data_IF_019922062198
#
_entry.id   IF_019922062198
#
_cell.length_a   1.000
_cell.length_b   1.000
_cell.length_c   1.000
_cell.angle_alpha   90.00
_cell.angle_beta   90.00
_cell.angle_gamma   90.00
#
_symmetry.space_group_name_H-M   'P 1'
#
loop_
_entity.id
_entity.type
_entity.pdbx_description
1 polymer ?
#
# COMPACT_ATOMS: atom_id res chain seq x y z
N UNK A 1 -31.16 -49.90 6.36
CA UNK A 1 -30.65 -51.17 5.74
C UNK A 1 -31.81 -52.52 4.76
N UNK A 2 -33.26 -52.04 5.08
CA UNK A 2 -33.50 -52.53 3.89
C UNK A 2 -33.66 -52.73 2.45
N UNK A 3 -33.03 -51.67 1.70
CA UNK A 3 -32.37 -51.20 0.42
C UNK A 3 -31.31 -51.78 -0.49
N UNK A 4 -30.14 -52.07 0.41
CA UNK A 4 -29.28 -52.30 0.29
C UNK A 4 -28.98 -53.66 -0.29
N UNK A 5 -29.96 -54.51 0.93
CA UNK A 5 -29.53 -56.09 0.57
C UNK A 5 -30.69 -56.29 -0.90
N UNK A 6 -31.33 -55.82 -1.22
CA UNK A 6 -32.34 -55.69 -1.98
C UNK A 6 -31.77 -55.42 -3.09
N UNK A 7 -31.18 -54.55 -3.64
CA UNK A 7 -29.87 -54.23 -4.43
C UNK A 7 -28.95 -55.11 -4.78
N UNK A 8 -28.52 -55.68 -3.83
CA UNK A 8 -26.92 -56.64 -4.37
C UNK A 8 -27.93 -57.75 -4.81
N UNK A 9 -29.16 -58.47 -4.17
CA UNK A 9 -29.90 -59.56 -4.53
C UNK A 9 -30.48 -59.64 -6.48
N UNK A 10 -30.39 -58.46 -6.57
CA UNK A 10 -30.49 -57.66 -8.05
C UNK A 10 -29.33 -57.59 -8.73
N UNK A 11 -28.88 -57.64 -8.80
CA UNK A 11 -27.16 -57.28 -9.26
C UNK A 11 -26.87 -58.85 -9.31
N UNK A 12 -27.43 -59.81 -8.20
CA UNK A 12 -26.45 -61.27 -8.29
C UNK A 12 -27.59 -61.91 -9.77
N UNK A 13 -28.32 -61.78 -9.76
CA UNK A 13 -29.43 -62.02 -11.00
C UNK A 13 -28.86 -61.84 -12.30
N UNK A 14 -28.40 -60.65 -12.52
CA UNK A 14 -27.98 -59.96 -14.06
C UNK A 14 -29.06 -59.18 -14.56
N UNK A 15 -29.88 -58.90 -13.57
CA UNK A 15 -30.65 -57.49 -14.16
C UNK A 15 -30.02 -56.06 -13.49
N UNK A 16 -30.00 -55.02 -14.33
CA UNK A 16 -29.36 -54.00 -14.19
C UNK A 16 -30.54 -53.10 -13.02
N UNK A 17 -30.05 -52.62 -12.07
CA UNK A 17 -30.66 -51.96 -11.16
C UNK A 17 -30.63 -50.66 -11.54
N UNK A 18 -31.62 -50.54 -12.09
CA UNK A 18 -32.19 -48.52 -12.57
C UNK A 18 -32.37 -48.05 -11.54
N UNK A 19 -31.60 -47.13 -10.94
CA UNK A 19 -31.68 -46.15 -9.99
C UNK A 19 -32.87 -45.33 -10.38
N UNK A 20 -34.32 -45.89 -9.71
CA UNK A 20 -35.20 -44.55 -10.19
C UNK A 20 -35.24 -43.55 -9.18
N UNK A 21 -34.84 -42.25 -9.62
CA UNK A 21 -35.40 -41.42 -8.38
C UNK A 21 -36.21 -41.43 -7.19
N UNK A 22 -36.04 -41.83 -6.19
CA UNK A 22 -37.39 -41.33 -5.29
C UNK A 22 -38.30 -40.55 -5.11
N UNK A 23 -38.27 -39.65 -6.22
CA UNK A 23 -39.53 -38.46 -6.39
C UNK A 23 -40.75 -39.49 -6.97
N UNK A 24 -41.94 -40.43 -6.60
CA UNK A 24 -42.67 -40.77 -7.19
C UNK A 24 -43.75 -39.32 -7.86
N UNK A 25 -43.21 -39.82 -9.37
CA UNK A 25 -44.24 -38.32 -9.90
C UNK A 25 -45.44 -38.69 -10.22
N UNK A 26 -46.03 -39.81 -9.45
CA UNK A 26 -47.28 -39.93 -9.71
C UNK A 26 -48.03 -39.18 -8.38
N UNK A 27 -47.16 -38.67 -7.55
CA UNK A 27 -47.96 -37.95 -6.35
C UNK A 27 -47.19 -36.67 -6.41
N UNK A 28 -48.24 -35.50 -5.60
CA UNK A 28 -48.36 -34.20 -5.17
C UNK A 28 -47.01 -33.87 -3.97
N UNK A 29 -45.95 -33.27 -4.51
CA UNK A 29 -44.61 -33.32 -3.89
C UNK A 29 -45.35 -32.39 -2.38
N UNK A 30 -46.25 -31.27 -2.64
CA UNK A 30 -46.53 -31.10 -1.06
C UNK A 30 -47.77 -31.66 -0.33
N UNK A 31 -48.86 -31.99 -0.88
CA UNK A 31 -49.83 -32.80 -0.21
C UNK A 31 -49.93 -34.20 -0.32
N UNK A 32 -49.17 -34.62 -0.46
CA UNK A 32 -48.80 -36.46 -0.90
C UNK A 32 -50.37 -36.85 -1.84
N UNK A 33 -50.63 -36.48 -2.14
CA UNK A 33 -52.06 -36.66 -2.80
C UNK A 33 -51.56 -37.50 -4.46
N UNK A 34 -52.29 -38.72 -4.56
CA UNK A 34 -52.02 -39.16 -5.51
C UNK A 34 -52.46 -38.85 -7.20
N UNK A 35 -51.31 -38.09 -7.62
CA UNK A 35 -52.18 -37.40 -9.12
C UNK A 35 -52.10 -38.04 -10.22
N UNK A 36 -51.55 -39.24 -10.30
CA UNK A 36 -51.36 -39.91 -11.20
C UNK A 36 -50.81 -39.31 -12.75
N UNK A 37 -50.75 -39.63 -13.99
CA UNK A 37 -50.56 -39.46 -15.06
C UNK A 37 -51.38 -38.27 -15.70
N UNK A 38 -51.95 -37.82 -14.81
CA UNK A 38 -53.12 -36.72 -14.95
C UNK A 38 -52.00 -35.55 -15.79
N UNK A 39 -52.90 -35.00 -16.90
CA UNK A 39 -52.34 -33.89 -17.83
C UNK A 39 -52.17 -32.69 -17.15
N UNK A 40 -52.87 -32.70 -16.18
CA UNK A 40 -53.79 -31.13 -15.04
C UNK A 40 -52.46 -31.27 -13.85
N UNK A 41 -51.25 -31.40 -14.02
CA UNK A 41 -50.39 -31.59 -12.98
C UNK A 41 -49.40 -30.50 -13.38
N UNK A 42 -48.73 -29.54 -12.65
CA UNK A 42 -48.36 -28.22 -13.11
C UNK A 42 -46.78 -29.09 -12.34
N UNK A 43 -45.63 -28.96 -13.24
CA UNK A 43 -44.45 -29.52 -12.92
C UNK A 43 -43.67 -28.12 -12.98
N UNK A 44 -42.93 -27.89 -11.73
CA UNK A 44 -42.32 -26.96 -10.96
C UNK A 44 -40.65 -27.93 -10.84
N UNK A 45 -39.69 -27.57 -11.81
CA UNK A 45 -38.41 -28.05 -12.04
C UNK A 45 -38.84 -30.06 -11.67
N UNK A 46 -38.44 -30.63 -10.95
CA UNK A 46 -38.41 -31.96 -10.98
C UNK A 46 -39.43 -32.27 -9.78
N UNK A 47 -40.29 -31.66 -9.35
CA UNK A 47 -41.44 -31.65 -8.64
C UNK A 47 -42.85 -31.60 -9.51
N UNK A 48 -43.72 -32.66 -9.12
CA UNK A 48 -44.72 -32.67 -9.79
C UNK A 48 -45.95 -32.29 -8.23
N UNK A 49 -47.10 -30.76 -8.91
CA UNK A 49 -47.96 -30.90 -7.90
C UNK A 49 -49.12 -30.75 -8.27
N UNK A 50 -50.73 -31.16 -7.66
CA UNK A 50 -51.69 -31.00 -8.04
C UNK A 50 -52.39 -29.74 -8.51
N UNK A 51 -53.26 -29.38 -9.11
CA UNK A 51 -54.17 -28.36 -9.53
C UNK A 51 -54.16 -27.31 -9.08
N UNK A 52 -54.72 -27.49 -7.94
CA UNK A 52 -54.98 -27.13 -6.57
C UNK A 52 -53.60 -26.63 -5.82
N UNK A 53 -52.33 -27.56 -5.38
CA UNK A 53 -51.50 -27.37 -5.03
C UNK A 53 -50.30 -26.27 -6.25
N UNK A 54 -50.59 -26.11 -7.58
CA UNK A 54 -49.31 -25.86 -8.32
C UNK A 54 -50.01 -24.35 -8.01
N UNK A 55 -50.42 -23.43 -7.95
CA UNK A 55 -51.07 -22.05 -8.08
C UNK A 55 -50.31 -21.84 -6.82
N UNK A 56 -50.93 -22.59 -5.90
CA UNK A 56 -50.56 -21.68 -4.07
C UNK A 56 -48.66 -22.25 -3.52
N UNK A 57 -48.07 -22.95 -4.96
CA UNK A 57 -46.46 -22.76 -4.66
C UNK A 57 -46.45 -21.60 -5.81
N UNK A 58 -46.55 -21.63 -6.93
CA UNK A 58 -45.94 -20.30 -7.73
C UNK A 58 -46.41 -19.20 -7.52
N UNK A 59 -47.25 -18.86 -6.80
CA UNK A 59 -47.93 -17.73 -6.28
C UNK A 59 -47.80 -17.43 -4.69
N UNK A 60 -46.97 -18.24 -4.02
CA UNK A 60 -46.20 -18.22 -3.00
C UNK A 60 -44.94 -16.94 -3.21
N UNK A 61 -45.64 -15.98 -2.34
CA UNK A 61 -44.87 -14.90 -2.19
C UNK A 61 -43.80 -15.06 -1.10
N UNK A 62 -42.30 -14.69 -2.23
CA UNK A 62 -41.52 -14.41 -0.92
C UNK A 62 -41.25 -14.28 0.15
N UNK A 63 -40.95 -14.49 1.18
CA UNK A 63 -41.32 -14.23 2.59
C UNK A 63 -40.67 -12.68 2.91
N UNK A 64 -41.00 -11.98 3.15
CA UNK A 64 -40.84 -10.51 2.84
C UNK A 64 -39.44 -9.96 3.66
N UNK A 65 -39.17 -10.66 4.75
CA UNK A 65 -37.86 -10.52 5.43
C UNK A 65 -36.77 -11.68 4.44
N UNK A 66 -36.54 -12.29 3.90
CA UNK A 66 -35.78 -12.79 3.07
C UNK A 66 -35.34 -11.44 1.67
N UNK A 67 -36.43 -10.88 1.41
CA UNK A 67 -36.00 -9.99 0.55
C UNK A 67 -35.22 -8.47 0.74
N UNK A 68 -35.98 -7.86 1.92
CA UNK A 68 -35.04 -7.35 2.93
C UNK A 68 -33.34 -8.08 3.15
N UNK A 69 -33.52 -8.95 4.01
CA UNK A 69 -31.99 -9.39 3.76
C UNK A 69 -31.24 -9.37 2.82
N UNK A 70 -31.83 -9.56 1.67
CA UNK A 70 -30.93 -9.67 0.26
C UNK A 70 -30.45 -8.20 -0.01
N UNK A 71 -31.84 -7.56 -0.03
CA UNK A 71 -31.86 -5.76 -0.19
C UNK A 71 -30.21 -5.45 0.76
N UNK A 72 -30.11 -5.53 2.57
CA UNK A 72 -29.12 -4.98 2.84
C UNK A 72 -27.73 -5.89 2.57
N UNK A 73 -27.91 -6.89 2.29
CA UNK A 73 -26.69 -7.45 1.95
C UNK A 73 -26.19 -6.93 0.53
N UNK A 74 -27.09 -6.95 -0.64
CA UNK A 74 -26.80 -5.86 -1.51
C UNK A 74 -26.08 -4.64 -1.20
N UNK A 75 -26.81 -3.76 -0.40
CA UNK A 75 -26.46 -2.86 0.20
C UNK A 75 -25.02 -2.62 0.70
N UNK A 76 -24.67 -3.59 2.27
CA UNK A 76 -23.84 -3.91 2.06
C UNK A 76 -22.07 -4.19 1.47
N UNK A 77 -22.83 -4.69 0.03
CA UNK A 77 -21.74 -5.20 -0.89
C UNK A 77 -21.52 -3.76 -1.63
N UNK A 78 -22.50 -2.70 -1.73
CA UNK A 78 -22.25 -1.60 -3.02
C UNK A 78 -20.90 -0.68 -1.42
N UNK A 79 -22.16 -0.74 -0.24
CA UNK A 79 -20.42 0.32 0.71
C UNK A 79 -19.23 -0.40 0.57
N UNK A 80 -18.91 -2.24 1.08
CA UNK A 80 -17.56 -2.53 0.77
C UNK A 80 -17.00 -2.18 -0.52
N UNK A 81 -17.58 -2.48 -1.51
CA UNK A 81 -17.16 -1.52 -2.97
C UNK A 81 -16.37 -0.34 -2.93
N UNK A 82 -17.26 0.90 -2.28
CA UNK A 82 -17.38 2.13 -2.32
C UNK A 82 -16.20 2.25 -1.45
N UNK A 83 -15.82 1.47 -0.50
CA UNK A 83 -15.05 1.34 0.22
C UNK A 83 -13.26 0.87 -0.12
N UNK A 84 -14.15 -0.11 -0.72
CA UNK A 84 -12.75 -0.81 -1.36
C UNK A 84 -11.89 0.10 -2.54
N UNK A 85 -12.83 0.93 -3.37
CA UNK A 85 -12.43 1.60 -4.35
C UNK A 85 -11.16 2.15 -3.85
N UNK A 86 -10.74 3.17 -3.05
CA UNK A 86 -9.77 4.29 -1.70
C UNK A 86 -8.60 3.21 -2.14
N UNK A 87 -8.52 1.83 -1.46
CA UNK A 87 -7.45 1.00 -1.32
C UNK A 87 -6.82 0.35 -2.76
N UNK A 88 -7.76 0.73 -3.85
CA UNK A 88 -7.71 0.41 -5.11
C UNK A 88 -6.63 1.50 -5.65
N UNK A 89 -7.08 2.49 -5.43
CA UNK A 89 -6.71 3.73 -6.02
C UNK A 89 -4.93 3.74 -5.19
N UNK A 90 -4.74 3.56 -3.73
CA UNK A 90 -3.59 3.76 -3.05
C UNK A 90 -2.59 2.19 -3.62
N UNK A 91 -3.64 1.19 -3.97
CA UNK A 91 -2.27 0.13 -4.80
C UNK A 91 -1.69 0.80 -5.64
N UNK A 92 -2.23 0.91 -6.84
CA UNK A 92 -2.21 1.80 -8.49
C UNK A 92 -0.97 2.94 -7.59
N UNK A 93 -1.62 3.72 -6.86
CA UNK A 93 -0.30 5.08 -6.78
C UNK A 93 1.02 4.44 -6.12
N UNK A 94 0.55 3.46 -5.22
CA UNK A 94 2.12 2.54 -4.44
C UNK A 94 2.77 2.09 -5.55
N UNK A 95 2.25 1.11 -6.62
CA UNK A 95 2.89 0.48 -7.69
C UNK A 95 3.49 1.95 -8.90
N UNK A 96 2.98 2.81 -8.60
CA UNK A 96 3.56 3.93 -10.11
C UNK A 96 4.74 4.40 -9.46
N UNK A 97 4.54 4.83 -7.78
CA UNK A 97 6.01 5.05 -6.97
C UNK A 97 6.86 4.66 -7.20
N UNK A 98 6.39 3.08 -6.82
CA UNK A 98 7.78 1.96 -6.66
C UNK A 98 8.57 1.64 -8.41
N UNK A 99 7.58 1.74 -9.58
CA UNK A 99 8.32 1.75 -10.41
C UNK A 99 9.30 3.11 -10.36
N UNK A 100 8.70 4.58 -10.50
CA UNK A 100 9.37 5.54 -10.51
C UNK A 100 10.47 5.46 -9.95
N UNK A 101 10.71 4.86 -7.97
CA UNK A 101 12.10 4.37 -7.61
C UNK A 101 13.07 3.45 -8.65
N UNK A 102 12.44 2.68 -9.00
CA UNK A 102 12.97 1.69 -9.56
C UNK A 102 13.77 2.16 -11.01
N UNK A 103 13.55 3.24 -11.62
CA UNK A 103 13.69 3.80 -12.81
C UNK A 103 14.71 5.06 -12.23
N UNK A 104 14.99 5.75 -10.79
CA UNK A 104 15.57 6.73 -10.14
C UNK A 104 15.12 8.13 -10.30
N UNK A 105 13.77 8.08 -10.54
CA UNK A 105 12.79 9.20 -10.45
C UNK A 105 12.10 9.61 -9.31
N UNK A 106 13.05 9.82 -8.63
CA UNK A 106 12.90 9.89 -6.64
C UNK A 106 11.86 10.85 -6.43
N UNK A 107 12.08 12.69 -7.37
CA UNK A 107 11.27 13.29 -7.02
C UNK A 107 9.61 13.37 -7.67
N UNK A 108 9.58 12.21 -8.67
CA UNK A 108 8.10 11.93 -8.80
C UNK A 108 7.64 10.80 -8.53
N UNK A 109 8.59 10.50 -7.25
CA UNK A 109 8.15 8.99 -7.20
C UNK A 109 7.22 9.64 -5.39
N UNK A 110 7.94 10.79 -5.08
CA UNK A 110 7.50 11.09 -3.72
C UNK A 110 6.22 11.61 -3.43
N UNK A 111 5.40 12.19 -4.73
CA UNK A 111 3.78 12.41 -4.58
C UNK A 111 2.83 10.90 -4.43
N UNK A 112 3.66 10.27 -5.29
CA UNK A 112 2.47 8.94 -5.41
C UNK A 112 2.97 7.79 -4.28
N UNK A 113 3.84 7.96 -3.27
CA UNK A 113 3.80 7.34 -2.44
C UNK A 113 3.62 8.35 -1.07
N UNK A 114 3.19 9.63 -0.81
CA UNK A 114 2.46 10.10 0.01
C UNK A 114 1.19 9.74 0.18
N UNK A 115 0.13 10.26 -1.24
CA UNK A 115 -0.76 9.55 -1.28
C UNK A 115 -1.28 8.18 -1.02
N UNK A 116 -0.29 7.36 -1.02
CA UNK A 116 -0.53 5.54 -0.77
C UNK A 116 -0.87 6.07 0.51
N UNK A 117 0.29 6.72 1.78
CA UNK A 117 0.84 6.97 3.28
C UNK A 117 -0.55 7.11 3.51
N UNK A 118 -1.51 8.60 2.83
CA UNK A 118 -2.38 8.83 3.09
C UNK A 118 -3.63 7.82 3.61
N UNK A 119 -3.98 7.44 2.43
CA UNK A 119 -5.07 6.01 2.34
C UNK A 119 -4.48 4.61 3.14
N UNK A 120 -3.38 4.53 3.03
CA UNK A 120 -2.59 3.29 4.33
C UNK A 120 -1.60 3.57 4.93
N UNK A 121 -1.27 4.24 5.86
CA UNK A 121 -0.69 4.58 6.77
C UNK A 121 0.18 3.52 7.60
N UNK A 122 -0.40 2.07 7.83
CA UNK A 122 0.30 1.04 8.10
C UNK A 122 1.56 0.40 6.90
N UNK A 123 1.82 0.38 5.63
CA UNK A 123 2.24 -0.05 4.65
C UNK A 123 3.76 0.33 4.87
N UNK A 124 4.64 -0.43 5.26
CA UNK A 124 5.83 -0.51 5.89
C UNK A 124 6.55 -0.25 4.25
N UNK A 125 6.10 -1.08 3.37
CA UNK A 125 6.62 -1.01 2.02
C UNK A 125 6.55 0.33 1.34
N UNK A 126 5.57 1.30 1.61
CA UNK A 126 5.26 2.65 0.83
C UNK A 126 6.05 3.64 1.52
N UNK A 127 6.35 3.52 2.85
CA UNK A 127 7.02 4.13 4.17
C UNK A 127 8.44 3.99 3.80
N UNK A 128 8.93 2.75 3.68
CA UNK A 128 10.72 2.94 2.77
C UNK A 128 10.58 3.11 1.73
N UNK A 129 9.70 2.98 0.28
CA UNK A 129 10.07 3.48 -0.48
C UNK A 129 9.83 5.04 -0.40
N UNK A 130 8.99 6.06 0.59
CA UNK A 130 8.68 7.37 0.28
C UNK A 130 10.15 7.90 1.17
N UNK A 131 10.60 7.32 2.19
CA UNK A 131 12.19 8.12 2.93
C UNK A 131 13.03 7.45 1.78
N UNK A 132 13.44 6.27 0.94
CA UNK A 132 14.53 6.24 -0.07
C UNK A 132 14.10 7.37 -0.69
N UNK A 133 13.14 7.48 -1.93
CA UNK A 133 12.97 8.81 -2.43
C UNK A 133 13.01 9.75 -2.07
N UNK A 134 12.68 10.90 -0.60
CA UNK A 134 13.07 11.43 0.29
C UNK A 134 14.36 12.04 0.38
N UNK A 135 15.26 10.75 0.66
CA UNK A 135 16.44 11.03 1.11
C UNK A 135 17.20 11.09 -0.44
N UNK A 136 17.10 10.52 -1.49
CA UNK A 136 17.80 10.67 -2.52
C UNK A 136 17.42 11.88 -3.17
N UNK A 137 16.51 12.80 -2.82
CA UNK A 137 16.26 13.79 -3.42
C UNK A 137 16.89 15.37 -2.26
N UNK A 138 17.48 15.05 -1.06
CA UNK A 138 17.64 15.65 0.07
C UNK A 138 16.96 16.24 0.71
N UNK A 139 15.82 15.57 0.71
CA UNK A 139 14.55 16.02 1.98
C UNK A 139 14.43 14.96 3.04
N UNK A 140 15.35 15.66 3.98
CA UNK A 140 15.81 14.58 5.26
C UNK A 140 14.60 14.54 5.66
N UNK A 141 13.86 16.12 6.10
CA UNK A 141 12.55 16.24 7.02
C UNK A 141 11.75 15.18 6.51
N UNK A 142 11.07 15.30 5.12
CA UNK A 142 10.01 14.18 4.75
C UNK A 142 10.87 12.99 4.76
N UNK A 143 12.10 12.43 4.52
CA UNK A 143 12.33 10.67 5.07
C UNK A 143 12.24 10.51 6.48
N UNK A 144 12.62 11.85 7.66
CA UNK A 144 12.14 11.27 8.71
C UNK A 144 10.65 10.98 9.11
N UNK A 145 9.91 11.43 8.77
CA UNK A 145 8.19 11.74 9.00
C UNK A 145 8.16 10.33 8.32
N UNK A 146 8.45 10.63 7.21
CA UNK A 146 7.99 8.71 6.51
C UNK A 146 9.11 7.32 7.50
N UNK A 147 9.81 7.67 8.21
CA UNK A 147 10.69 6.59 9.20
C UNK A 147 9.88 6.26 10.54
N UNK A 148 9.87 7.41 11.14
CA UNK A 148 9.46 7.54 12.53
C UNK A 148 7.98 8.01 12.44
N UNK A 149 7.52 8.46 11.43
CA UNK A 149 6.15 8.75 12.09
C UNK A 149 5.45 7.40 11.32
N UNK A 150 5.51 6.68 10.86
CA UNK A 150 5.23 5.21 10.40
C UNK A 150 5.45 4.22 11.61
N UNK A 151 4.13 4.01 12.26
CA UNK A 151 4.10 2.89 13.31
C UNK A 151 4.90 3.54 14.39
N UNK A 152 5.50 4.55 14.54
CA UNK A 152 6.17 4.94 15.67
C UNK A 152 8.10 4.10 15.33
N UNK A 153 8.09 4.21 14.14
CA UNK A 153 9.60 3.94 13.97
C UNK A 153 9.99 2.36 13.63
N UNK A 154 8.92 1.48 14.00
CA UNK A 154 8.71 -0.15 13.71
C UNK A 154 8.57 -0.37 11.92
N UNK A 155 8.98 -1.21 11.93
CA UNK A 155 9.24 -1.89 11.02
C UNK A 155 8.83 -3.28 11.49
N UNK A 156 7.80 -4.33 10.44
CA UNK A 156 7.52 -5.33 10.67
C UNK A 156 8.87 -6.09 10.96
N UNK A 157 9.66 -6.06 9.43
CA UNK A 157 10.87 -6.96 9.29
C UNK A 157 12.13 -5.82 9.24
N UNK A 158 12.97 -5.71 9.79
CA UNK A 158 14.03 -4.99 9.91
C UNK A 158 15.47 -5.74 9.26
N UNK A 159 14.85 -6.73 9.04
CA UNK A 159 15.98 -7.50 8.76
C UNK A 159 15.68 -7.41 6.62
N UNK A 160 14.78 -6.92 6.52
CA UNK A 160 14.24 -7.35 4.82
C UNK A 160 16.04 -5.88 4.30
N UNK A 161 16.27 -6.60 2.63
CA UNK A 161 17.11 -5.62 2.22
C UNK A 161 16.89 -4.55 2.20
N UNK A 162 15.99 -4.17 1.89
CA UNK A 162 14.84 -2.75 1.47
C UNK A 162 15.31 -2.02 3.09
N UNK A 163 14.65 -2.20 4.07
CA UNK A 163 14.87 -1.47 5.47
C UNK A 163 16.49 -1.13 5.20
N UNK A 164 17.33 -2.19 5.38
CA UNK A 164 18.84 -1.68 5.45
C UNK A 164 19.65 -0.90 4.38
N UNK A 165 19.17 -1.28 3.32
CA UNK A 165 19.41 0.08 2.29
C UNK A 165 18.83 1.73 2.61
N UNK A 166 17.58 1.65 3.03
CA UNK A 166 16.99 2.85 3.48
C UNK A 166 17.77 3.23 5.40
N UNK A 167 18.31 2.57 5.82
CA UNK A 167 18.60 2.45 6.70
C UNK A 167 19.59 3.20 7.26
N UNK A 168 20.93 2.61 6.06
CA UNK A 168 22.31 3.11 5.51
C UNK A 168 21.81 4.39 5.38
N UNK A 169 21.26 4.65 4.07
CA UNK A 169 20.76 6.05 3.63
C UNK A 169 20.77 7.18 4.90
N UNK A 170 19.77 6.55 5.94
CA UNK A 170 19.52 7.29 6.54
C UNK A 170 20.42 7.81 7.57
N UNK A 171 21.04 6.81 7.90
CA UNK A 171 22.32 6.98 9.01
C UNK A 171 23.72 7.86 8.21
N UNK A 172 23.66 7.82 7.13
CA UNK A 172 24.51 8.36 6.63
C UNK A 172 24.07 9.69 6.19
N UNK A 173 23.07 10.48 6.03
CA UNK A 173 22.59 11.71 6.06
C UNK A 173 22.42 12.32 7.40
N UNK A 174 21.83 11.42 8.53
CA UNK A 174 22.31 12.27 9.88
C UNK A 174 23.44 12.18 10.48
N UNK A 175 24.36 11.31 9.95
CA UNK A 175 26.26 11.67 10.41
C UNK A 175 26.49 13.03 9.34
N UNK A 176 25.83 13.39 8.36
CA UNK A 176 26.30 14.11 7.63
C UNK A 176 25.41 15.57 8.36
N UNK A 177 24.33 15.89 8.36
CA UNK A 177 23.41 16.79 9.28
C UNK A 177 24.24 17.00 10.52
N UNK A 178 24.58 15.58 11.19
CA UNK A 178 25.34 16.20 12.87
C UNK A 178 26.86 16.77 12.46
N UNK A 179 27.37 16.30 11.64
CA UNK A 179 28.87 17.08 11.71
C UNK A 179 28.87 18.90 11.01
N UNK A 180 27.72 18.66 10.36
CA UNK A 180 27.87 20.13 9.75
C UNK A 180 27.14 20.70 11.21
N UNK A 181 26.25 20.39 11.86
CA UNK A 181 25.73 20.71 12.98
C UNK A 181 27.04 21.40 14.20
N UNK A 182 27.85 20.23 14.43
CA UNK A 182 29.10 20.46 14.67
C UNK A 182 30.30 21.83 13.96
N UNK A 183 30.42 21.47 12.54
CA UNK A 183 31.00 22.48 12.45
C UNK A 183 30.24 24.04 12.59
N UNK A 184 29.18 24.42 12.36
CA UNK A 184 28.58 25.56 12.83
C UNK A 184 28.48 25.89 14.47
N UNK A 185 28.97 24.81 15.28
CA UNK A 185 29.40 25.38 16.66
C UNK A 185 30.72 25.74 16.52
N UNK A 186 31.43 24.91 15.95
CA UNK A 186 32.82 25.13 15.63
C UNK A 186 33.42 26.76 14.99
N UNK A 187 32.47 26.86 14.23
CA UNK A 187 32.79 28.24 13.72
C UNK A 187 31.88 29.47 14.81
N UNK A 188 31.68 29.48 15.72
CA UNK A 188 31.45 30.13 16.57
C UNK A 188 32.28 30.49 17.63
N UNK A 189 33.68 29.98 17.70
CA UNK A 189 34.52 29.50 18.52
C UNK A 189 35.60 30.56 17.67
N UNK A 190 36.42 31.13 18.44
CA UNK A 190 37.63 31.60 18.24
C UNK A 190 38.94 30.23 17.56
N UNK A 191 39.03 31.22 16.45
CA UNK A 191 40.34 29.96 15.94
C UNK A 191 40.02 29.26 15.26
N UNK A 192 38.79 28.70 15.34
CA UNK A 192 38.32 27.07 14.86
C UNK A 192 37.69 27.19 13.51
N UNK A 193 37.87 28.18 12.86
CA UNK A 193 37.26 27.99 11.56
C UNK A 193 37.75 27.49 10.41
N UNK A 194 39.30 26.99 10.63
CA UNK A 194 39.48 25.72 9.40
C UNK A 194 38.99 24.60 9.97
N UNK A 195 38.92 24.18 11.09
CA UNK A 195 38.41 22.90 11.98
C UNK A 195 37.12 22.64 11.43
N UNK A 196 36.18 24.06 11.28
CA UNK A 196 34.61 24.22 10.80
C UNK A 196 34.22 23.97 9.77
N UNK A 197 35.56 24.15 8.40
CA UNK A 197 35.49 24.16 7.24
C UNK A 197 36.39 22.65 6.70
N UNK A 198 36.90 22.22 7.41
CA UNK A 198 37.36 20.78 7.20
C UNK A 198 35.84 19.79 7.59
N UNK A 199 35.44 20.45 8.59
CA UNK A 199 34.27 19.22 8.70
C UNK A 199 32.74 19.30 7.97
N UNK A 200 32.75 20.85 7.77
CA UNK A 200 31.20 20.74 6.50
C UNK A 200 31.88 20.19 5.33
N UNK A 201 33.24 20.31 5.00
CA UNK A 201 33.53 19.29 3.78
C UNK A 201 33.32 17.90 3.82
N UNK A 202 33.47 17.34 5.41
CA UNK A 202 33.64 15.83 5.59
C UNK A 202 31.73 15.83 5.35
N UNK A 203 30.98 16.73 5.91
CA UNK A 203 29.66 16.46 5.75
C UNK A 203 28.72 16.61 4.23
N UNK A 204 29.30 17.00 3.70
CA UNK A 204 29.24 17.34 2.08
C UNK A 204 29.43 16.17 1.75
N UNK A 205 30.59 16.10 1.62
CA UNK A 205 31.33 14.14 0.92
C UNK A 205 30.52 12.91 1.59
N UNK A 206 30.05 13.53 2.72
CA UNK A 206 29.10 11.90 3.16
C UNK A 206 27.67 12.41 2.76
N UNK A 207 27.32 12.71 2.45
CA UNK A 207 26.04 13.70 2.20
C UNK A 207 25.88 13.98 0.67
N UNK A 208 25.76 13.72 -0.60
CA UNK A 208 25.87 14.92 -1.92
C UNK A 208 24.49 14.99 -2.10
N UNK A 209 23.88 14.30 -1.95
CA UNK A 209 22.13 14.69 -2.36
C UNK A 209 21.62 15.62 -1.60
N UNK A 210 22.59 16.44 -0.75
CA UNK A 210 22.04 17.50 -0.46
C UNK A 210 23.02 18.46 -0.25
N UNK A 211 22.66 19.50 -2.15
CA UNK A 211 23.51 20.38 -2.60
C UNK A 211 23.79 21.20 -1.45
N UNK A 212 22.96 21.66 -0.13
CA UNK A 212 23.36 23.04 0.61
C UNK A 212 24.41 22.89 1.47
N UNK A 213 24.91 21.07 1.61
CA UNK A 213 26.00 20.74 2.53
C UNK A 213 27.29 21.36 2.08
N UNK A 214 27.37 21.19 0.38
CA UNK A 214 28.61 21.42 -0.43
C UNK A 214 28.96 23.16 -0.83
N UNK A 215 27.61 23.70 -0.94
CA UNK A 215 27.26 25.29 -1.38
C UNK A 215 28.17 25.56 0.22
N UNK A 216 27.50 25.28 1.77
CA UNK A 216 27.92 25.36 2.73
C UNK A 216 29.29 25.67 3.36
N UNK A 217 30.09 24.14 3.05
CA UNK A 217 31.49 24.01 2.89
C UNK A 217 32.46 25.19 2.11
N UNK A 218 31.88 25.77 0.73
CA UNK A 218 32.13 26.84 0.16
C UNK A 218 32.33 28.20 1.03
N UNK A 219 31.12 28.11 1.86
CA UNK A 219 30.89 29.98 2.81
C UNK A 219 31.92 28.94 3.96
N UNK A 220 32.23 27.95 4.31
CA UNK A 220 33.50 27.82 5.57
C UNK A 220 34.35 28.06 5.21
N UNK A 221 34.63 28.08 3.85
CA UNK A 221 36.34 27.95 3.09
C UNK A 221 36.59 29.82 2.91
N UNK A 222 34.97 30.36 3.30
CA UNK A 222 35.75 32.12 2.77
C UNK A 222 36.02 32.41 4.68
N UNK A 223 35.16 31.84 5.32
CA UNK A 223 35.27 31.96 7.16
C UNK A 223 36.87 31.55 7.23
N UNK A 224 36.96 30.39 6.92
CA UNK A 224 38.48 29.89 7.22
C UNK A 224 39.46 30.98 6.47
N UNK A 225 39.53 31.10 5.22
CA UNK A 225 40.42 32.12 4.52
C UNK A 225 40.80 33.51 5.38
N UNK A 226 39.41 33.87 5.78
CA UNK A 226 39.19 35.35 6.42
C UNK A 226 40.12 35.64 7.81
N UNK A 227 39.86 34.14 8.64
CA UNK A 227 40.73 34.02 9.79
C UNK A 227 42.18 34.06 9.20
N UNK A 228 42.33 33.52 8.26
CA UNK A 228 43.88 33.46 7.78
C UNK A 228 44.58 34.72 7.27
N UNK A 229 43.73 35.61 7.03
CA UNK A 229 44.20 36.95 6.51
C UNK A 229 44.31 36.45 4.44
N UNK A 230 43.66 35.59 4.02
CA UNK A 230 43.54 35.56 2.59
C UNK A 230 42.55 35.93 2.22
N UNK A 231 42.35 37.64 2.57
CA UNK A 231 41.42 38.62 1.66
C UNK A 231 41.41 37.95 0.09
N UNK A 232 42.24 37.57 -0.33
CA UNK A 232 42.31 37.25 -1.93
C UNK A 232 41.39 36.07 -2.22
N UNK A 233 41.88 35.12 -1.58
CA UNK A 233 40.56 33.87 -1.56
C UNK A 233 39.35 33.86 -0.95
N UNK A 234 39.00 34.92 0.19
CA UNK A 234 37.75 34.84 0.38
C UNK A 234 37.69 35.79 -0.41
N UNK A 235 37.78 36.71 -1.43
CA UNK A 235 37.15 37.45 -2.63
C UNK A 235 36.85 36.88 -3.23
N UNK A 236 37.78 35.53 -4.02
CA UNK A 236 37.50 35.01 -4.93
C UNK A 236 36.28 33.81 -4.85
N UNK A 237 36.00 33.31 -3.46
CA UNK A 237 34.71 32.61 -3.35
C UNK A 237 33.60 33.17 -2.93
N UNK A 238 33.86 34.48 -2.81
CA UNK A 238 32.44 35.43 -2.20
C UNK A 238 32.01 35.71 -3.89
N UNK A 239 32.74 35.92 -4.42
CA UNK A 239 32.57 36.16 -6.30
C UNK A 239 31.53 35.02 -7.31
N UNK A 240 32.74 34.48 -6.80
CA UNK A 240 31.92 32.89 -7.30
C UNK A 240 30.68 32.68 -6.59
N UNK A 241 30.24 32.69 -5.13
CA UNK A 241 28.88 32.16 -4.63
C UNK A 241 28.09 33.80 -5.16
N UNK A 242 28.47 34.99 -5.39
CA UNK A 242 27.43 35.64 -5.80
C UNK A 242 26.77 35.89 -7.39
N UNK A 243 27.88 35.25 -8.50
CA UNK A 243 27.97 34.72 -9.68
C UNK A 243 26.78 33.61 -9.63
N UNK A 244 26.71 32.66 -9.08
CA UNK A 244 25.99 31.58 -8.92
C UNK A 244 24.71 31.84 -7.92
N UNK A 245 24.84 32.45 -7.35
CA UNK A 245 23.60 32.59 -6.51
C UNK A 245 23.40 34.16 -6.47
N UNK A 246 22.93 35.51 -7.03
CA UNK A 246 22.65 36.34 -6.94
C UNK A 246 21.56 36.57 -5.90
N UNK A 247 21.71 38.02 -5.11
CA UNK A 247 20.49 38.14 -4.60
C UNK A 247 19.00 38.31 -5.28
N UNK A 248 18.03 38.18 -4.80
CA UNK A 248 16.84 38.61 -5.83
C UNK A 248 16.91 39.82 -5.27
N UNK A 249 16.79 40.74 -6.56
CA UNK A 249 16.36 41.98 -6.77
C UNK A 249 17.80 43.03 -6.78
N UNK A 250 18.77 42.45 -7.55
CA UNK A 250 19.99 43.16 -8.48
C UNK A 250 19.97 42.81 -9.49
#
# INVERSE_FOLDING_TARGET
MCVQKASQEAKQRGQLSSYVPLINKSICARCNTYIGSSSDAVQIGNLRFCAACGPLIKDWDYPQWLKVSLAALLLLLVVALAHGRTYFHAGREMYVGERLVKQGRYAEALPHLKETLRTAPQSDKAALLAAKAALLIGDVDTADKALHGHNGGYFEDANKPEFKEVNDLWTRATGALEKAGQAAKLAQQDGKEIEAAQLMHAAAAGYPELPSLAFAAEVYDAGAAFARKDYDMFLAISKKQWSEHPAPGT
#
